data_IF_091626548641
#
_entry.id   IF_091626548641
#
_cell.length_a   1.000
_cell.length_b   1.000
_cell.length_c   1.000
_cell.angle_alpha   90.00
_cell.angle_beta   90.00
_cell.angle_gamma   90.00
#
_symmetry.space_group_name_H-M   'P 1'
#
loop_
_entity.id
_entity.type
_entity.pdbx_description
1 polymer ?
#
# COMPACT_ATOMS: atom_id res chain seq x y z
N UNK A 1 2.43 -12.72 5.10
CA UNK A 1 1.60 -11.90 5.15
C UNK A 1 2.31 -10.61 4.58
N UNK A 2 1.77 -9.72 3.40
CA UNK A 2 2.02 -8.69 3.69
C UNK A 2 0.58 -7.46 2.91
N UNK A 3 0.95 -6.59 3.15
CA UNK A 3 -0.37 -5.60 2.56
C UNK A 3 0.05 -4.76 1.67
N UNK A 4 -0.87 -4.64 0.88
CA UNK A 4 -0.72 -3.85 -1.13
C UNK A 4 -1.79 -2.63 -0.60
N UNK A 5 -1.03 -1.48 -0.45
CA UNK A 5 -1.71 -0.06 -0.73
C UNK A 5 -1.87 0.46 -2.20
N UNK A 6 -3.04 0.34 -2.40
CA UNK A 6 -2.72 1.04 -4.18
C UNK A 6 -3.13 2.66 -4.19
N UNK A 7 -2.31 2.81 -4.79
CA UNK A 7 -2.39 4.26 -5.35
C UNK A 7 -2.32 4.59 -6.76
N UNK A 8 -3.21 5.86 -6.84
CA UNK A 8 -3.17 6.13 -8.39
C UNK A 8 -2.25 6.30 -9.23
N UNK A 9 -0.94 6.91 -9.04
CA UNK A 9 -0.14 7.07 -9.64
C UNK A 9 1.31 6.93 -9.00
N UNK A 10 2.41 6.86 -9.86
CA UNK A 10 3.63 6.56 -9.32
C UNK A 10 4.19 7.55 -8.08
N UNK A 11 3.91 8.73 -8.50
CA UNK A 11 4.55 9.22 -7.93
C UNK A 11 3.78 9.37 -6.75
N UNK A 12 2.42 9.34 -6.31
CA UNK A 12 1.49 9.22 -5.13
C UNK A 12 1.90 7.82 -4.36
N UNK A 13 2.24 6.44 -5.28
CA UNK A 13 3.32 5.56 -4.92
C UNK A 13 4.35 6.28 -3.81
N UNK A 14 5.20 7.11 -4.71
CA UNK A 14 6.50 7.26 -4.22
C UNK A 14 6.54 8.26 -3.02
N UNK A 15 5.95 9.34 -2.87
CA UNK A 15 5.49 9.97 -1.90
C UNK A 15 5.03 9.10 -0.80
N UNK A 16 4.23 8.17 -0.88
CA UNK A 16 3.93 7.36 0.42
C UNK A 16 4.96 6.47 0.90
N UNK A 17 5.76 6.22 -0.23
CA UNK A 17 6.71 5.10 0.90
C UNK A 17 8.05 6.04 1.06
N UNK A 18 7.71 7.17 0.74
CA UNK A 18 8.95 8.37 1.50
C UNK A 18 8.57 8.61 2.64
N UNK A 19 7.25 8.63 3.10
CA UNK A 19 6.81 9.10 4.13
C UNK A 19 6.84 8.02 5.27
N UNK A 20 6.66 6.64 4.98
CA UNK A 20 6.77 5.54 6.00
C UNK A 20 8.47 5.58 6.00
N UNK A 21 8.81 4.99 5.40
CA UNK A 21 10.07 5.68 5.68
C UNK A 21 10.88 6.30 6.17
N UNK A 22 10.30 7.59 6.34
CA UNK A 22 10.74 8.86 7.09
C UNK A 22 10.28 8.37 8.68
N UNK A 23 9.19 7.23 8.59
CA UNK A 23 8.79 7.03 10.33
C UNK A 23 9.23 6.34 10.51
N UNK A 24 10.31 5.46 9.41
CA UNK A 24 11.00 3.99 9.97
C UNK A 24 10.07 2.61 9.50
N UNK A 25 9.10 2.91 8.69
CA UNK A 25 8.56 2.39 8.28
C UNK A 25 9.07 1.58 6.93
N UNK A 26 9.82 -0.10 6.61
CA UNK A 26 9.87 -0.30 5.30
C UNK A 26 9.21 0.06 4.49
N UNK A 27 8.88 0.21 3.07
CA UNK A 27 7.96 -0.30 2.16
C UNK A 27 8.50 -0.30 0.66
N UNK A 28 8.08 -0.75 -0.20
CA UNK A 28 8.62 -0.91 -1.43
C UNK A 28 7.45 -0.67 -2.64
N UNK A 29 7.75 0.61 -3.49
CA UNK A 29 7.16 0.79 -4.12
C UNK A 29 7.22 -0.31 -5.87
N UNK A 30 6.19 -0.51 -6.26
CA UNK A 30 5.67 -1.40 -7.37
C UNK A 30 4.99 -1.52 -7.99
N UNK A 31 4.50 -2.11 -9.17
CA UNK A 31 3.36 -1.99 -10.09
C UNK A 31 2.16 -3.04 -9.36
N UNK A 32 1.12 -2.49 -9.85
CA UNK A 32 0.00 -2.98 -9.18
C UNK A 32 -0.39 -4.88 -10.07
N UNK A 33 -0.70 -5.66 -8.68
CA UNK A 33 -0.72 -6.91 -8.95
C UNK A 33 -2.09 -7.21 -10.39
N UNK A 34 -1.68 -8.31 -10.86
CA UNK A 34 -3.00 -8.26 -12.11
C UNK A 34 -3.96 -8.43 -11.00
N UNK A 35 -5.15 -7.98 -11.87
CA UNK A 35 -6.24 -8.33 -11.53
C UNK A 35 -7.03 -7.46 -10.18
N UNK A 36 -6.34 -5.86 -9.87
CA UNK A 36 -5.75 -5.19 -8.66
C UNK A 36 -6.28 -3.60 -9.45
N UNK A 37 -5.76 -3.88 -10.28
CA UNK A 37 -5.61 -2.47 -10.95
C UNK A 37 -7.16 -1.64 -11.97
N UNK A 38 -8.26 -1.94 -10.87
CA UNK A 38 -9.52 -0.91 -10.86
C UNK A 38 -9.66 -0.07 -10.51
N UNK A 39 -10.05 0.82 -10.99
CA UNK A 39 -10.46 2.58 -11.43
C UNK A 39 -9.14 3.54 -11.08
N UNK A 40 -8.31 2.68 -12.22
CA UNK A 40 -7.17 3.03 -12.31
C UNK A 40 -5.97 3.26 -12.06
N UNK A 41 -5.60 2.48 -10.39
CA UNK A 41 -4.70 2.55 -9.81
C UNK A 41 -3.82 1.36 -10.30
N UNK A 42 -2.93 1.54 -10.77
CA UNK A 42 -1.09 0.57 -11.62
C UNK A 42 -0.32 0.87 -10.93
N UNK A 43 -0.25 0.86 -9.18
CA UNK A 43 1.11 1.44 -8.80
C UNK A 43 0.48 1.45 -7.29
N UNK A 44 1.55 0.63 -6.51
CA UNK A 44 0.92 -0.11 -4.92
C UNK A 44 2.41 0.25 -4.05
N UNK A 45 2.11 0.55 -3.15
CA UNK A 45 2.84 0.23 -2.01
C UNK A 45 3.12 -1.16 -1.18
N UNK A 46 4.08 -2.05 -1.16
CA UNK A 46 3.93 -3.10 -0.19
C UNK A 46 4.30 -2.91 1.00
N UNK A 47 3.73 -3.18 2.12
CA UNK A 47 4.18 -3.22 3.62
C UNK A 47 4.27 -4.53 4.05
N UNK A 48 4.90 -4.72 5.26
CA UNK A 48 4.60 -6.07 5.93
C UNK A 48 3.36 -5.56 7.09
N UNK A 49 2.55 -6.91 7.61
CA UNK A 49 1.51 -7.12 7.98
C UNK A 49 2.18 -6.27 9.54
N UNK A 50 2.89 -6.46 9.91
CA UNK A 50 3.42 -5.84 10.87
C UNK A 50 2.72 -4.45 10.95
N UNK A 51 3.28 -3.59 10.31
CA UNK A 51 3.54 -2.28 10.52
C UNK A 51 1.86 -1.63 9.41
N UNK A 52 1.00 -2.56 9.54
CA UNK A 52 -0.42 -2.01 8.36
C UNK A 52 -0.83 -1.09 9.39
N UNK A 53 -1.32 -1.12 10.48
CA UNK A 53 -1.93 0.10 11.25
C UNK A 53 -1.23 1.26 11.48
N UNK A 54 -0.09 1.11 11.72
CA UNK A 54 1.09 2.06 11.78
C UNK A 54 1.37 3.02 10.32
N UNK A 55 1.04 1.86 9.23
CA UNK A 55 1.46 2.86 8.13
C UNK A 55 0.22 3.33 7.72
N UNK A 56 -0.67 3.06 7.69
CA UNK A 56 -1.75 3.46 7.28
C UNK A 56 -2.41 4.70 8.51
N UNK A 57 -1.83 5.11 9.42
CA UNK A 57 -1.64 5.75 10.31
C UNK A 57 -1.12 7.27 9.93
N UNK A 58 0.00 6.68 9.49
CA UNK A 58 0.92 7.58 9.02
C UNK A 58 0.64 8.01 7.73
N UNK A 59 0.21 7.53 7.03
CA UNK A 59 -0.21 7.72 5.43
C UNK A 59 -1.95 8.57 5.94
N UNK A 60 -2.42 8.27 6.69
CA UNK A 60 -3.72 9.29 6.81
C UNK A 60 -3.28 10.60 7.36
N UNK A 61 -2.63 10.79 8.18
CA UNK A 61 -2.14 12.31 8.68
C UNK A 61 -1.44 12.99 8.02
N UNK A 62 -0.59 12.33 6.74
CA UNK A 62 -0.10 12.87 5.73
C UNK A 62 -0.89 13.39 4.27
N UNK A 63 -1.77 13.19 4.64
CA UNK A 63 -2.86 13.21 3.80
C UNK A 63 -2.59 12.23 2.31
N UNK A 64 -2.03 11.16 2.79
CA UNK A 64 -1.97 10.32 1.49
C UNK A 64 -2.59 8.97 1.67
N UNK A 65 -3.88 8.82 2.22
CA UNK A 65 -4.44 7.64 1.96
C UNK A 65 -4.50 6.72 0.72
N UNK A 66 -4.21 5.17 1.16
CA UNK A 66 -4.48 4.96 0.11
C UNK A 66 -5.94 4.33 -0.78
N UNK A 67 -5.52 4.58 -2.02
CA UNK A 67 -7.09 4.13 -2.25
C UNK A 67 -7.61 3.05 -2.25
N UNK A 68 -7.10 1.58 -2.25
CA UNK A 68 -7.36 0.74 -1.72
C UNK A 68 -6.12 -0.12 -0.65
N UNK A 69 -6.86 -1.28 -0.28
CA UNK A 69 -5.88 -1.96 0.92
C UNK A 69 -6.01 -3.22 0.32
N UNK A 70 -5.22 -3.89 -0.10
CA UNK A 70 -5.20 -5.77 -0.29
C UNK A 70 -3.96 -6.45 0.73
N UNK A 71 -4.94 -7.47 1.12
CA UNK A 71 -4.09 -8.32 1.86
C UNK A 71 -3.43 -9.46 0.64
N UNK A 72 -2.32 -9.71 1.11
CA UNK A 72 -2.12 -10.63 0.45
C UNK A 72 -1.10 -11.50 1.25
N UNK A 73 -1.63 -13.00 0.73
CA UNK A 73 -1.77 -14.12 1.76
C UNK A 73 -0.35 -14.66 1.70
N UNK A 74 0.24 -15.75 2.35
CA UNK A 74 1.88 -16.61 2.05
C UNK A 74 1.40 -17.50 1.03
N UNK A 75 0.17 -17.89 0.58
CA UNK A 75 -0.13 -19.17 -0.68
C UNK A 75 -0.64 -18.30 -1.99
N UNK A 76 -0.21 -17.02 -1.70
CA UNK A 76 -0.59 -16.07 -2.90
C UNK A 76 -1.72 -15.12 -3.28
N UNK A 77 -3.20 -15.56 -2.12
CA UNK A 77 -4.07 -15.45 -2.40
C UNK A 77 -4.45 -13.61 -2.59
N UNK A 78 -5.19 -13.04 -2.79
CA UNK A 78 -5.33 -11.69 -2.60
C UNK A 78 -6.41 -11.43 -2.11
N UNK A 79 -7.13 -10.59 -1.54
CA UNK A 79 -8.25 -9.75 -0.70
C UNK A 79 -8.19 -8.53 -0.25
N UNK A 80 -9.19 -7.87 -0.54
CA UNK A 80 -9.24 -6.48 -0.37
C UNK A 80 -9.85 -6.55 1.16
N UNK A 81 -9.16 -5.55 1.36
CA UNK A 81 -8.80 -5.14 3.44
C UNK A 81 -10.05 -4.11 3.65
N UNK A 82 -10.80 -4.15 3.66
CA UNK A 82 -11.85 -3.09 4.12
C UNK A 82 -11.83 -2.12 5.45
N UNK A 83 -11.01 -2.66 6.22
CA UNK A 83 -11.02 -1.88 7.21
C UNK A 83 -10.33 -0.87 7.37
#
# INVERSE_FOLDING_TARGET
>A
MQYILMCKSLTYAQRSSRTLERAGVTSTVSKAPSGTSKNGCAYCVKISERVRAKALGILNVAGLPPARVYRLSDDGALQEDES
#
